data_IF_246288898944
#
_entry.id   IF_246288898944
#
_cell.length_a   1.000
_cell.length_b   1.000
_cell.length_c   1.000
_cell.angle_alpha   90.00
_cell.angle_beta   90.00
_cell.angle_gamma   90.00
#
_symmetry.space_group_name_H-M   'P 1'
#
loop_
_entity.id
_entity.type
_entity.pdbx_description
1 polymer ?
#
# COMPACT_ATOMS: atom_id res chain seq x y z
N UNK A 1 11.24 -17.13 -4.84
CA UNK A 1 9.99 -17.30 -3.84
C UNK A 1 10.66 -18.46 -3.31
N UNK A 2 10.98 -18.31 -1.44
CA UNK A 2 11.08 -19.37 -0.72
C UNK A 2 10.08 -20.46 -0.35
N UNK A 3 9.79 -21.58 -0.13
CA UNK A 3 8.82 -22.54 0.14
C UNK A 3 9.07 -22.49 1.99
N UNK A 4 7.92 -22.51 2.51
CA UNK A 4 7.84 -22.74 4.42
C UNK A 4 7.06 -23.75 4.28
N UNK A 5 7.37 -24.61 4.84
CA UNK A 5 7.18 -26.20 5.31
C UNK A 5 5.49 -25.68 6.34
N UNK A 6 5.60 -24.74 7.28
CA UNK A 6 4.64 -24.09 8.18
C UNK A 6 4.54 -22.67 8.48
N UNK A 7 3.57 -22.02 9.10
CA UNK A 7 3.68 -20.94 9.12
C UNK A 7 3.98 -20.97 11.13
N UNK A 8 4.62 -20.76 11.25
CA UNK A 8 4.67 -20.47 12.57
C UNK A 8 3.88 -19.55 13.44
N UNK A 9 2.78 -20.23 13.16
CA UNK A 9 2.05 -18.98 13.90
C UNK A 9 1.52 -20.09 15.91
N UNK A 10 2.81 -20.52 15.92
CA UNK A 10 2.81 -21.20 17.41
C UNK A 10 3.27 -19.65 18.06
N UNK A 11 2.06 -19.49 19.20
CA UNK A 11 2.22 -18.41 19.64
C UNK A 11 2.91 -18.40 20.74
N UNK A 12 3.81 -19.66 21.38
CA UNK A 12 5.40 -19.91 22.47
C UNK A 12 6.60 -19.35 21.42
N UNK A 13 6.77 -19.73 20.17
CA UNK A 13 8.16 -19.65 19.71
C UNK A 13 7.97 -18.01 19.13
N UNK A 14 6.60 -17.40 18.90
CA UNK A 14 6.79 -15.90 18.42
C UNK A 14 7.00 -15.02 19.66
N UNK A 15 6.36 -15.37 20.73
CA UNK A 15 6.60 -14.65 22.29
C UNK A 15 8.01 -14.62 22.57
N UNK A 16 8.30 -15.94 22.53
CA UNK A 16 9.84 -16.28 23.05
C UNK A 16 10.89 -15.48 22.15
N UNK A 17 10.51 -15.03 20.74
CA UNK A 17 11.33 -13.94 20.00
C UNK A 17 11.39 -12.52 20.26
N UNK A 18 9.81 -12.31 20.68
CA UNK A 18 9.67 -10.92 21.39
C UNK A 18 9.76 -10.50 22.33
N UNK A 19 10.27 -11.72 23.28
CA UNK A 19 10.41 -11.40 24.66
C UNK A 19 12.05 -11.80 24.72
N UNK A 20 12.94 -12.23 23.72
CA UNK A 20 14.21 -12.62 23.72
C UNK A 20 14.55 -11.05 22.77
N UNK A 21 14.18 -10.70 21.80
CA UNK A 21 13.84 -9.65 21.57
C UNK A 21 14.11 -8.06 22.59
N UNK A 22 12.67 -8.26 23.36
CA UNK A 22 12.52 -7.45 24.65
C UNK A 22 13.55 -7.47 25.48
N UNK A 23 14.35 -8.79 25.83
CA UNK A 23 15.37 -8.94 27.24
C UNK A 23 16.99 -7.98 26.81
N UNK A 24 16.82 -8.82 25.25
CA UNK A 24 18.31 -7.78 25.22
C UNK A 24 17.86 -6.33 24.73
N UNK A 25 16.91 -5.85 23.81
CA UNK A 25 16.69 -4.15 24.24
C UNK A 25 16.62 -3.81 25.27
N UNK A 26 16.22 -4.17 25.96
CA UNK A 26 15.63 -3.78 27.09
C UNK A 26 16.66 -3.78 28.05
N UNK A 27 18.23 -4.28 28.14
CA UNK A 27 19.44 -4.30 28.84
C UNK A 27 20.47 -3.53 28.20
N UNK A 28 20.04 -3.08 26.73
CA UNK A 28 21.17 -2.59 26.19
C UNK A 28 20.70 -1.10 26.30
N UNK A 29 19.48 -0.40 26.43
CA UNK A 29 18.64 0.59 26.21
C UNK A 29 18.17 1.32 27.14
N UNK A 30 18.10 0.44 28.48
CA UNK A 30 17.45 1.08 29.84
C UNK A 30 18.00 2.20 30.22
N UNK A 31 19.26 2.84 30.04
CA UNK A 31 20.23 3.70 30.07
C UNK A 31 21.25 4.58 29.26
N UNK A 32 20.71 4.62 28.17
CA UNK A 32 21.38 5.41 26.94
C UNK A 32 20.13 5.92 26.30
N UNK A 33 20.82 7.49 26.13
CA UNK A 33 20.05 8.31 25.04
C UNK A 33 19.48 7.99 23.94
N UNK A 34 19.06 9.08 23.39
CA UNK A 34 18.05 8.93 22.45
C UNK A 34 19.05 8.84 21.27
N UNK A 35 19.71 9.12 21.26
CA UNK A 35 20.80 8.71 20.38
C UNK A 35 22.17 7.81 20.23
N UNK A 36 21.90 7.14 21.23
CA UNK A 36 22.57 6.44 21.97
C UNK A 36 22.15 5.23 21.04
N UNK A 37 20.61 5.18 21.30
CA UNK A 37 19.46 4.32 21.36
C UNK A 37 19.44 3.57 19.62
N UNK A 38 19.44 4.76 18.88
CA UNK A 38 19.04 4.69 17.67
C UNK A 38 20.72 3.90 16.78
N UNK A 39 21.56 4.39 17.57
CA UNK A 39 22.95 3.94 17.24
C UNK A 39 23.28 2.17 17.51
N UNK A 40 22.64 1.85 18.66
CA UNK A 40 22.61 0.87 19.17
C UNK A 40 21.68 -0.25 18.62
N UNK A 41 20.56 0.26 18.63
CA UNK A 41 19.34 -0.79 18.04
C UNK A 41 19.93 -0.75 16.07
N UNK A 42 20.45 -0.21 15.41
CA UNK A 42 21.36 -0.12 13.84
C UNK A 42 22.37 -1.22 13.98
N UNK A 43 23.19 -1.29 14.85
CA UNK A 43 24.14 -2.35 14.90
C UNK A 43 23.62 -3.65 15.67
N UNK A 44 23.01 -3.62 16.62
CA UNK A 44 21.79 -4.66 17.12
C UNK A 44 21.25 -5.48 15.75
N UNK A 45 20.26 -4.38 14.96
CA UNK A 45 19.97 -5.44 14.08
C UNK A 45 20.59 -5.62 12.86
N UNK A 46 21.62 -4.69 12.25
CA UNK A 46 22.32 -4.76 11.30
C UNK A 46 23.11 -6.87 12.12
N UNK A 47 23.48 -6.68 12.87
CA UNK A 47 24.14 -7.81 13.85
C UNK A 47 23.33 -9.30 13.41
N UNK A 48 21.78 -9.16 14.07
CA UNK A 48 21.21 -10.23 13.90
C UNK A 48 19.79 -10.37 12.68
N UNK A 49 20.47 -9.37 12.25
CA UNK A 49 19.52 -9.10 10.44
C UNK A 49 19.15 -10.55 9.92
N UNK A 50 20.37 -11.40 9.94
CA UNK A 50 20.37 -12.69 9.18
C UNK A 50 19.00 -13.92 10.05
N UNK A 51 19.67 -13.49 11.90
CA UNK A 51 18.84 -14.49 12.13
C UNK A 51 17.40 -14.09 12.47
N UNK A 52 17.02 -12.83 12.08
CA UNK A 52 15.82 -12.19 12.60
C UNK A 52 14.74 -11.71 11.08
N UNK A 53 15.53 -11.89 9.96
CA UNK A 53 14.90 -12.10 8.93
C UNK A 53 14.38 -13.74 8.79
N UNK A 54 15.10 -14.36 9.06
CA UNK A 54 15.08 -16.26 9.22
C UNK A 54 13.89 -16.07 10.16
N UNK A 55 13.71 -15.59 11.57
CA UNK A 55 12.72 -16.06 12.10
C UNK A 55 11.42 -14.99 12.00
N UNK A 56 12.05 -13.52 11.35
CA UNK A 56 10.56 -12.45 11.08
C UNK A 56 9.70 -13.20 9.94
N UNK A 57 10.70 -13.80 8.75
CA UNK A 57 10.58 -14.02 7.54
C UNK A 57 9.35 -15.04 6.96
N UNK A 58 8.77 -15.71 8.23
CA UNK A 58 7.81 -16.52 8.79
C UNK A 58 6.25 -15.68 8.88
N UNK A 59 6.90 -14.36 9.12
CA UNK A 59 5.61 -13.47 9.89
C UNK A 59 5.76 -12.27 8.55
N UNK A 60 6.00 -12.26 7.73
CA UNK A 60 6.44 -11.19 6.22
C UNK A 60 5.40 -9.83 6.20
N UNK A 61 3.63 -10.81 5.87
CA UNK A 61 3.03 -9.85 5.19
C UNK A 61 2.27 -8.98 5.89
N UNK A 62 1.78 -8.98 7.32
CA UNK A 62 1.09 -8.54 8.61
C UNK A 62 1.96 -7.40 8.69
N UNK A 63 3.51 -7.53 8.83
CA UNK A 63 4.24 -7.22 9.79
C UNK A 63 4.29 -5.62 8.82
N UNK A 64 5.02 -6.19 7.28
CA UNK A 64 5.70 -5.32 6.38
C UNK A 64 4.18 -4.33 5.34
N UNK A 65 2.90 -4.75 5.62
CA UNK A 65 1.98 -3.89 5.32
C UNK A 65 1.28 -3.08 6.63
N UNK A 66 1.28 -3.46 8.26
CA UNK A 66 1.77 -2.22 9.29
C UNK A 66 2.61 -1.08 9.33
N UNK A 67 3.97 -1.85 8.94
CA UNK A 67 5.07 -0.79 8.57
C UNK A 67 4.55 -0.29 7.19
N UNK A 68 4.14 -0.61 6.18
CA UNK A 68 3.32 0.40 5.28
C UNK A 68 2.41 1.63 5.53
N UNK A 69 1.42 1.23 6.46
CA UNK A 69 0.86 1.64 6.62
C UNK A 69 1.31 3.01 7.78
N UNK A 70 2.24 2.46 8.78
CA UNK A 70 1.99 2.92 9.57
C UNK A 70 3.24 4.10 9.32
N UNK A 71 3.96 4.19 8.07
CA UNK A 71 4.89 5.46 7.29
C UNK A 71 3.84 6.46 7.03
N UNK A 72 2.56 6.06 6.27
CA UNK A 72 1.68 7.19 6.44
C UNK A 72 1.46 7.89 7.22
N UNK A 73 1.06 7.67 8.24
CA UNK A 73 1.40 8.26 9.65
C UNK A 73 2.23 9.22 10.21
N UNK A 74 3.77 8.98 9.50
CA UNK A 74 4.81 9.95 9.70
C UNK A 74 5.91 8.99 9.58
N UNK A 75 6.66 9.52 8.45
CA UNK A 75 7.88 8.48 8.66
C UNK A 75 9.14 8.45 10.01
N UNK A 76 8.82 9.47 10.79
CA UNK A 76 9.31 9.82 11.64
C UNK A 76 9.20 8.60 12.88
N UNK A 77 8.16 7.83 13.08
CA UNK A 77 7.16 7.13 13.39
C UNK A 77 8.33 5.63 13.66
N UNK A 78 8.86 5.46 12.18
CA UNK A 78 9.56 4.13 11.31
C UNK A 78 11.15 4.95 11.66
N UNK A 79 11.75 4.06 12.55
CA UNK A 79 13.59 4.54 12.82
C UNK A 79 13.87 3.92 11.42
N UNK A 80 15.11 4.43 10.74
CA UNK A 80 15.22 4.28 9.76
C UNK A 80 16.23 2.69 9.38
N UNK A 81 16.19 2.24 10.62
CA UNK A 81 16.73 0.86 11.52
C UNK A 81 15.29 -0.42 10.54
N UNK A 82 14.19 0.55 11.33
CA UNK A 82 12.99 -0.31 11.29
C UNK A 82 13.04 -0.73 9.85
N UNK A 83 12.82 0.69 9.12
CA UNK A 83 12.70 0.95 7.40
C UNK A 83 13.60 -0.48 6.84
N UNK A 84 14.51 -0.26 6.83
CA UNK A 84 15.67 -1.31 6.58
C UNK A 84 15.53 -2.65 6.69
N UNK A 85 14.65 -2.96 8.07
CA UNK A 85 14.23 -4.33 8.21
C UNK A 85 13.04 -4.74 7.48
N UNK A 86 12.41 -3.57 7.41
CA UNK A 86 11.17 -4.25 6.52
C UNK A 86 11.16 -4.36 5.24
N UNK A 87 12.68 -3.42 4.43
CA UNK A 87 12.52 -2.98 3.32
C UNK A 87 13.21 -4.66 2.85
N UNK A 88 14.08 -5.73 3.62
CA UNK A 88 15.02 -6.63 3.26
C UNK A 88 13.94 -7.87 3.78
N UNK A 89 12.81 -7.01 4.62
CA UNK A 89 11.78 -8.40 4.70
C UNK A 89 10.67 -8.33 3.10
N UNK A 90 10.67 -7.37 2.62
CA UNK A 90 9.93 -6.74 1.58
C UNK A 90 10.58 -8.09 0.44
N UNK A 91 11.96 -7.87 0.41
CA UNK A 91 12.89 -8.55 -0.85
C UNK A 91 12.82 -10.09 -0.79
N UNK A 92 12.50 -10.67 0.52
CA UNK A 92 12.44 -12.18 0.52
C UNK A 92 11.10 -12.66 0.38
N UNK A 93 10.52 -12.84 -0.36
CA UNK A 93 9.25 -13.44 -0.67
C UNK A 93 8.96 -14.94 -0.89
N UNK A 94 8.12 -15.66 0.56
CA UNK A 94 8.23 -16.66 0.68
C UNK A 94 6.58 -17.42 0.38
N UNK A 95 6.46 -18.44 0.69
CA UNK A 95 4.97 -18.80 0.51
C UNK A 95 5.17 -20.46 1.39
N UNK A 96 3.80 -20.27 1.57
CA UNK A 96 3.18 -21.78 2.10
C UNK A 96 2.91 -23.21 1.00
N UNK A 97 3.14 -24.31 1.56
CA UNK A 97 3.43 -25.49 0.85
C UNK A 97 2.12 -25.67 0.34
N UNK A 98 1.95 -26.44 -0.87
CA UNK A 98 0.51 -26.32 -1.37
C UNK A 98 0.01 -27.30 -0.14
N UNK A 99 -0.02 -28.48 0.42
CA UNK A 99 0.09 -29.14 1.42
C UNK A 99 -0.73 -28.53 2.52
N UNK A 100 -0.17 -27.27 2.82
CA UNK A 100 -0.82 -26.56 3.80
C UNK A 100 -1.73 -25.76 3.65
N UNK A 101 -1.96 -25.00 2.20
CA UNK A 101 -2.92 -23.78 1.54
C UNK A 101 -3.69 -24.66 1.07
N UNK A 102 -3.98 -25.77 0.32
CA UNK A 102 -5.18 -26.62 -0.02
C UNK A 102 -6.24 -26.90 0.93
N UNK A 103 -5.58 -26.89 2.16
CA UNK A 103 -6.76 -27.28 3.02
C UNK A 103 -7.71 -26.33 3.48
N UNK A 104 -8.02 -24.83 3.03
CA UNK A 104 -8.45 -24.07 3.57
C UNK A 104 -9.29 -23.98 2.04
N UNK A 105 -9.16 -24.83 0.96
CA UNK A 105 -10.43 -24.74 -0.49
C UNK A 105 -11.40 -25.87 -0.03
N UNK A 106 -12.47 -25.68 -0.60
CA UNK A 106 -13.87 -26.33 -0.82
C UNK A 106 -13.44 -27.48 -1.10
N UNK A 107 -14.40 -29.00 -1.30
CA UNK A 107 -13.95 -29.88 -2.06
C UNK A 107 -14.97 -29.82 -3.30
N UNK A 108 -15.59 -28.46 -3.75
CA UNK A 108 -15.86 -28.62 -5.11
C UNK A 108 -14.66 -27.57 -5.71
N UNK A 109 -14.14 -26.15 -4.85
CA UNK A 109 -13.10 -25.79 -5.52
C UNK A 109 -12.01 -27.05 -6.36
N UNK A 110 -11.72 -28.13 -5.32
CA UNK A 110 -10.81 -29.30 -5.53
C UNK A 110 -11.20 -30.37 -6.34
N UNK A 111 -12.50 -30.55 -6.71
CA UNK A 111 -12.97 -31.41 -7.80
C UNK A 111 -13.00 -30.59 -9.24
N UNK A 112 -13.17 -29.54 -9.09
CA UNK A 112 -13.47 -29.01 -10.20
C UNK A 112 -12.43 -27.83 -11.60
N UNK A 113 -11.46 -27.67 -10.34
CA UNK A 113 -10.00 -27.25 -10.74
C UNK A 113 -9.15 -27.85 -10.44
N UNK A 114 -8.30 -27.76 -11.80
CA UNK A 114 -6.92 -28.37 -11.23
C UNK A 114 -5.69 -26.79 -11.21
N UNK A 115 -5.43 -26.93 -9.76
CA UNK A 115 -4.62 -25.78 -9.63
C UNK A 115 -3.21 -26.05 -9.20
N UNK A 116 -2.07 -25.17 -9.83
CA UNK A 116 -0.89 -25.13 -9.92
C UNK A 116 -0.18 -24.90 -8.25
N UNK A 117 0.34 -26.19 -7.73
CA UNK A 117 0.50 -26.00 -6.40
C UNK A 117 1.66 -25.21 -6.39
N UNK A 118 2.36 -24.80 -6.89
CA UNK A 118 3.46 -23.42 -7.10
C UNK A 118 2.15 -22.14 -7.28
N UNK A 119 2.62 -21.46 -6.47
CA UNK A 119 2.18 -19.91 -6.24
C UNK A 119 2.49 -19.07 -7.78
N UNK A 120 1.78 -17.84 -8.25
CA UNK A 120 2.18 -17.28 -9.00
C UNK A 120 2.48 -16.12 -8.27
N UNK A 121 1.76 -16.03 -6.86
CA UNK A 121 2.55 -14.26 -6.66
C UNK A 121 1.80 -14.64 -5.03
N UNK A 122 3.16 -14.37 -4.06
CA UNK A 122 2.66 -13.83 -2.49
C UNK A 122 1.83 -12.51 -2.51
N UNK A 123 0.99 -12.85 -1.89
CA UNK A 123 0.28 -11.57 -1.02
C UNK A 123 0.91 -11.24 0.21
N UNK A 124 0.51 -9.83 1.20
CA UNK A 124 0.67 -10.07 2.57
C UNK A 124 0.26 -10.70 3.32
N UNK A 125 -0.88 -11.14 2.94
CA UNK A 125 -1.53 -12.24 3.93
C UNK A 125 -2.19 -13.37 3.67
N UNK A 126 -1.43 -13.62 1.71
CA UNK A 126 -2.00 -15.37 1.20
C UNK A 126 -1.05 -15.66 0.42
N UNK A 127 -1.88 -16.50 -0.49
CA UNK A 127 -0.72 -15.95 -1.65
C UNK A 127 -2.03 -16.57 -3.12
N UNK A 128 -1.32 -16.33 -3.96
CA UNK A 128 -2.33 -16.60 -5.69
C UNK A 128 -1.81 -17.42 -6.27
N UNK A 129 -2.77 -18.82 -6.49
CA UNK A 129 -1.96 -19.70 -7.19
C UNK A 129 -3.31 -19.28 -8.82
N UNK A 130 -2.43 -20.04 -10.17
CA UNK A 130 -3.19 -20.15 -11.23
C UNK A 130 -4.03 -21.67 -11.03
N UNK A 131 -4.94 -21.65 -11.40
CA UNK A 131 -6.38 -22.98 -11.38
C UNK A 131 -7.03 -22.62 -12.75
N UNK A 132 -7.06 -23.97 -13.45
CA UNK A 132 -7.38 -24.33 -14.44
C UNK A 132 -9.28 -25.01 -14.43
N UNK A 133 -9.88 -24.53 -15.65
CA UNK A 133 -10.87 -25.73 -15.42
C UNK A 133 -10.86 -27.08 -15.78
N UNK A 134 -11.26 -27.77 -14.91
CA UNK A 134 -10.84 -29.35 -15.11
C UNK A 134 -11.72 -29.76 -16.09
N UNK A 135 -13.05 -30.07 -16.30
CA UNK A 135 -13.56 -30.40 -17.39
C UNK A 135 -13.19 -29.85 -18.87
N UNK A 136 -13.08 -28.77 -19.07
CA UNK A 136 -13.04 -28.00 -20.60
C UNK A 136 -11.08 -27.78 -20.62
N UNK A 137 -10.54 -27.30 -19.42
CA UNK A 137 -9.22 -27.21 -19.93
C UNK A 137 -9.14 -26.05 -20.80
N UNK A 138 -9.99 -24.85 -20.77
CA UNK A 138 -9.64 -23.81 -21.31
C UNK A 138 -9.81 -22.66 -20.15
N UNK A 139 -10.60 -22.42 -19.64
CA UNK A 139 -10.74 -21.09 -18.67
C UNK A 139 -9.38 -21.44 -17.97
N UNK A 140 -8.99 -20.09 -17.27
CA UNK A 140 -8.16 -20.01 -16.59
C UNK A 140 -8.50 -19.02 -15.41
N UNK A 141 -7.80 -18.94 -13.81
CA UNK A 141 -8.24 -18.78 -12.83
C UNK A 141 -7.55 -18.00 -12.23
N UNK A 142 -7.38 -17.15 -11.35
CA UNK A 142 -6.10 -17.01 -10.46
C UNK A 142 -7.15 -17.14 -9.03
N UNK A 143 -6.76 -17.90 -8.19
CA UNK A 143 -7.26 -18.13 -7.10
C UNK A 143 -6.46 -17.78 -5.57
N UNK A 144 -6.84 -16.40 -4.84
CA UNK A 144 -5.98 -15.83 -3.91
C UNK A 144 -6.81 -16.36 -2.59
N UNK A 145 -5.46 -17.08 -2.01
CA UNK A 145 -5.67 -18.02 -0.69
C UNK A 145 -5.43 -17.54 0.72
N UNK A 146 -6.02 -17.25 1.40
CA UNK A 146 -5.56 -16.72 2.69
C UNK A 146 -5.01 -17.86 3.20
N UNK A 147 -3.91 -16.95 4.30
CA UNK A 147 -3.15 -17.94 5.33
C UNK A 147 -3.72 -18.48 6.42
N UNK A 148 -4.18 -19.49 6.94
CA UNK A 148 -4.71 -20.09 7.92
C UNK A 148 -4.24 -19.39 9.02
N UNK A 149 -5.28 -18.71 10.17
CA UNK A 149 -5.42 -17.92 11.24
C UNK A 149 -4.74 -16.79 11.56
N UNK A 150 -4.55 -16.24 10.12
CA UNK A 150 -4.25 -15.06 9.85
C UNK A 150 -4.22 -13.87 10.72
N UNK A 151 -5.76 -13.62 11.33
CA UNK A 151 -5.51 -12.71 12.43
C UNK A 151 -4.84 -12.89 13.81
N UNK A 152 -4.48 -13.94 13.95
CA UNK A 152 -3.83 -14.35 15.28
C UNK A 152 -2.49 -13.50 14.88
N UNK A 153 -1.66 -14.12 13.85
CA UNK A 153 -0.79 -13.28 13.46
C UNK A 153 -0.51 -11.77 12.92
N UNK A 154 -1.54 -11.37 12.67
CA UNK A 154 -2.05 -9.50 12.82
C UNK A 154 -1.45 -8.98 14.04
N UNK A 155 -2.13 -9.63 15.03
CA UNK A 155 -2.08 -9.52 16.42
C UNK A 155 -1.28 -9.53 17.39
N UNK A 156 -0.06 -10.63 16.88
CA UNK A 156 1.31 -10.96 17.45
C UNK A 156 2.02 -9.44 16.64
N UNK A 157 1.86 -9.68 15.34
CA UNK A 157 2.80 -8.70 14.98
C UNK A 157 3.12 -7.13 15.03
N UNK A 158 1.20 -6.77 14.97
CA UNK A 158 1.16 -5.45 16.21
C UNK A 158 1.84 -5.08 16.93
N UNK A 159 1.54 -6.57 18.14
CA UNK A 159 2.40 -6.30 19.26
C UNK A 159 4.32 -6.41 19.02
N UNK A 160 4.41 -6.81 18.12
CA UNK A 160 5.93 -6.92 17.76
C UNK A 160 6.18 -5.22 17.41
N UNK A 161 5.78 -5.11 16.83
CA UNK A 161 6.30 -3.65 15.63
C UNK A 161 6.05 -2.35 16.75
N UNK A 162 4.78 -2.40 17.66
CA UNK A 162 4.51 -1.61 18.68
C UNK A 162 5.45 -1.47 20.04
N UNK A 163 5.53 -2.71 20.36
CA UNK A 163 7.23 -2.96 20.95
C UNK A 163 8.36 -2.10 20.61
N UNK A 164 9.02 -2.42 19.53
CA UNK A 164 9.99 -2.32 18.80
C UNK A 164 10.13 -0.77 18.87
N UNK A 165 8.77 -0.12 18.30
CA UNK A 165 8.72 1.67 18.29
C UNK A 165 8.97 2.13 19.68
N UNK A 166 8.03 1.17 20.46
CA UNK A 166 8.45 1.81 22.04
C UNK A 166 9.30 1.84 22.84
N UNK A 167 10.53 0.92 22.60
CA UNK A 167 11.81 0.83 22.77
C UNK A 167 12.77 1.77 22.06
N UNK A 168 12.47 2.25 20.98
CA UNK A 168 12.78 3.45 20.55
C UNK A 168 13.49 4.64 20.41
N UNK A 169 12.34 5.15 21.23
CA UNK A 169 11.79 6.38 22.47
C UNK A 169 11.85 7.83 21.05
N UNK A 170 11.70 7.26 19.62
CA UNK A 170 11.76 8.56 18.35
C UNK A 170 10.50 8.60 18.33
N UNK A 171 9.59 7.85 18.68
CA UNK A 171 8.17 8.24 18.53
C UNK A 171 8.00 9.35 19.65
N UNK A 172 7.54 10.44 19.14
CA UNK A 172 7.15 11.74 19.70
C UNK A 172 5.74 11.94 20.41
N UNK A 173 6.01 12.28 21.72
CA UNK A 173 5.33 12.27 23.03
C UNK A 173 3.59 12.69 22.80
N UNK A 174 3.62 13.28 21.38
CA UNK A 174 2.26 13.95 20.85
C UNK A 174 1.25 12.35 20.16
N UNK A 175 2.15 11.92 19.88
CA UNK A 175 1.74 10.76 19.21
C UNK A 175 1.08 9.14 19.95
N UNK A 176 -0.41 9.39 19.92
CA UNK A 176 -1.18 7.85 20.75
C UNK A 176 -0.84 6.26 19.98
N UNK A 177 0.16 5.75 20.30
CA UNK A 177 0.95 4.58 19.24
C UNK A 177 -0.48 3.82 19.73
N UNK A 178 -1.57 3.48 20.48
CA UNK A 178 -2.27 3.03 20.82
C UNK A 178 -3.42 2.99 19.76
N UNK A 179 -3.82 4.22 19.59
CA UNK A 179 -5.08 4.31 18.40
C UNK A 179 -4.22 4.26 17.36
N UNK A 180 -3.49 4.73 16.61
CA UNK A 180 -2.31 4.69 15.32
C UNK A 180 -2.51 2.89 15.25
N UNK A 181 -2.03 2.11 15.74
CA UNK A 181 -2.33 0.72 16.21
C UNK A 181 -3.39 0.18 16.12
N UNK A 182 -4.13 0.19 16.89
CA UNK A 182 -5.89 0.08 16.52
C UNK A 182 -6.39 -0.19 15.17
N UNK A 183 -6.06 1.31 14.64
CA UNK A 183 -6.74 1.50 13.44
C UNK A 183 -6.11 0.94 12.69
N UNK A 184 -4.43 0.69 13.01
CA UNK A 184 -3.70 -0.40 11.37
C UNK A 184 -4.29 -1.81 11.67
N UNK A 185 -4.56 -2.49 12.77
CA UNK A 185 -5.68 -3.43 13.03
C UNK A 185 -6.52 -3.17 12.27
N UNK A 186 -7.61 -2.59 12.47
CA UNK A 186 -8.98 -2.65 11.71
C UNK A 186 -8.89 -2.72 10.06
N UNK A 187 -7.62 -1.64 9.26
CA UNK A 187 -7.18 -1.77 8.17
C UNK A 187 -6.84 -2.72 7.29
N UNK A 188 -5.81 -3.84 8.58
CA UNK A 188 -5.46 -5.22 8.32
C UNK A 188 -6.61 -5.76 8.18
N UNK A 189 -7.47 -6.18 9.17
CA UNK A 189 -8.76 -6.83 9.33
C UNK A 189 -9.97 -6.67 7.97
N UNK A 190 -9.42 -5.61 7.35
CA UNK A 190 -10.47 -5.45 6.53
C UNK A 190 -10.01 -6.04 4.99
N UNK A 191 -8.56 -6.40 5.03
CA UNK A 191 -8.07 -6.88 4.05
C UNK A 191 -7.89 -8.50 3.86
N UNK A 192 -8.53 -8.95 5.21
CA UNK A 192 -8.95 -10.21 5.14
C UNK A 192 -10.26 -10.56 4.91
N UNK A 193 -11.08 -9.50 4.56
CA UNK A 193 -12.47 -10.19 3.92
C UNK A 193 -12.60 -10.24 2.46
N UNK A 194 -12.53 -11.43 2.40
CA UNK A 194 -12.48 -11.64 0.37
C UNK A 194 -13.56 -11.92 -0.05
N UNK A 195 -14.89 -12.04 1.15
CA UNK A 195 -16.53 -11.52 0.14
C UNK A 195 -16.33 -9.96 -0.22
N UNK A 196 -15.72 -9.37 0.76
CA UNK A 196 -15.51 -7.70 0.37
C UNK A 196 -14.44 -7.73 -0.49
N UNK A 197 -13.34 -7.85 -0.90
CA UNK A 197 -13.26 -7.71 -1.70
C UNK A 197 -13.45 -8.25 -3.22
N UNK A 198 -14.13 -9.57 -3.31
CA UNK A 198 -14.62 -9.73 -4.58
C UNK A 198 -16.04 -8.69 -4.85
N UNK A 199 -17.06 -8.02 -3.70
CA UNK A 199 -18.33 -7.47 -3.85
C UNK A 199 -17.42 -5.96 -4.80
N UNK A 200 -16.28 -5.51 -3.98
CA UNK A 200 -14.93 -4.35 -4.60
C UNK A 200 -14.86 -4.47 -5.70
N UNK A 201 -14.64 -6.17 -6.24
CA UNK A 201 -14.38 -6.03 -8.06
C UNK A 201 -14.86 -5.93 -8.63
N UNK A 202 -16.39 -6.82 -8.19
CA UNK A 202 -17.28 -6.34 -9.32
C UNK A 202 -18.19 -4.88 -9.25
N UNK A 203 -18.25 -4.42 -8.07
CA UNK A 203 -18.79 -2.58 -8.06
C UNK A 203 -17.22 -1.64 -9.03
N UNK A 204 -16.19 -2.31 -8.98
CA UNK A 204 -15.15 -1.96 -9.85
C UNK A 204 -15.41 -2.24 -11.58
N UNK A 205 -15.52 -3.19 -11.59
CA UNK A 205 -15.54 -3.76 -13.27
C UNK A 205 -17.46 -3.07 -13.58
N UNK A 206 -18.02 -2.74 -12.96
CA UNK A 206 -19.46 -1.98 -13.46
C UNK A 206 -19.24 -0.58 -13.56
N UNK A 207 -17.87 0.06 -13.11
CA UNK A 207 -17.65 1.24 -13.06
C UNK A 207 -16.41 1.67 -14.15
N UNK A 208 -15.87 0.50 -14.59
CA UNK A 208 -14.46 0.47 -15.31
C UNK A 208 -15.36 0.45 -16.63
N UNK A 209 -16.03 -0.21 -16.96
CA UNK A 209 -16.73 -0.37 -18.47
C UNK A 209 -15.35 -1.21 -18.88
N UNK A 210 -15.56 -1.13 -20.64
CA UNK A 210 -14.49 -1.56 -21.11
C UNK A 210 -12.63 -0.65 -21.69
N UNK A 211 -12.95 0.09 -20.38
CA UNK A 211 -11.69 1.30 -20.77
C UNK A 211 -10.85 0.25 -19.89
N UNK A 212 -11.31 -0.22 -18.56
CA UNK A 212 -9.96 -0.77 -18.10
C UNK A 212 -10.45 -2.68 -18.00
N UNK A 213 -9.00 -3.18 -18.07
CA UNK A 213 -9.61 -4.95 -17.84
C UNK A 213 -9.77 -5.25 -16.26
N UNK A 214 -10.76 -5.24 -15.72
CA UNK A 214 -10.95 -5.98 -14.15
C UNK A 214 -11.20 -7.23 -14.18
N UNK A 215 -10.58 -8.35 -13.50
CA UNK A 215 -10.62 -9.72 -13.23
C UNK A 215 -12.30 -10.17 -12.82
N UNK A 216 -13.08 -11.16 -13.69
CA UNK A 216 -14.11 -12.02 -13.56
C UNK A 216 -14.26 -12.17 -12.15
N UNK A 217 -15.13 -11.80 -11.14
CA UNK A 217 -15.64 -13.09 -9.86
C UNK A 217 -15.79 -14.06 -10.32
N UNK A 218 -15.86 -15.30 -10.10
CA UNK A 218 -16.55 -16.50 -9.25
C UNK A 218 -16.56 -17.06 -8.25
N UNK A 219 -18.03 -16.11 -8.05
CA UNK A 219 -18.48 -16.26 -6.54
C UNK A 219 -18.50 -17.68 -5.86
N UNK A 220 -19.33 -18.48 -7.08
CA UNK A 220 -19.21 -20.52 -6.68
C UNK A 220 -17.72 -21.30 -6.57
N UNK A 221 -16.94 -20.19 -6.68
CA UNK A 221 -15.43 -20.79 -6.29
C UNK A 221 -14.60 -19.74 -5.22
N UNK A 222 -15.02 -19.03 -4.37
CA UNK A 222 -15.03 -18.05 -4.07
C UNK A 222 -15.21 -18.33 -2.51
N UNK A 223 -15.04 -17.32 -1.10
CA UNK A 223 -15.48 -17.66 0.28
C UNK A 223 -14.79 -16.21 1.04
N UNK A 224 -15.42 -15.95 2.44
CA UNK A 224 -14.56 -15.68 2.92
C UNK A 224 -12.72 -15.45 3.16
N UNK A 225 -12.28 -16.79 3.01
CA UNK A 225 -10.93 -17.09 2.98
C UNK A 225 -9.95 -17.57 1.71
N UNK A 226 -10.65 -17.74 0.66
CA UNK A 226 -10.30 -17.27 -0.79
C UNK A 226 -11.30 -16.94 -1.80
N UNK A 227 -10.49 -16.23 -3.02
CA UNK A 227 -11.21 -15.06 -3.93
C UNK A 227 -10.40 -15.73 -5.44
N UNK A 228 -11.83 -16.19 -6.11
CA UNK A 228 -11.70 -16.85 -7.47
C UNK A 228 -11.67 -15.82 -8.45
N UNK A 229 -10.65 -14.90 -9.64
CA UNK A 229 -11.37 -14.42 -10.58
C UNK A 229 -10.15 -15.43 -11.64
N UNK A 230 -11.17 -14.10 -12.89
CA UNK A 230 -10.37 -14.73 -14.37
C UNK A 230 -8.95 -14.65 -14.26
N UNK A 231 -7.99 -15.55 -14.93
CA UNK A 231 -6.61 -15.44 -14.79
C UNK A 231 -6.60 -14.05 -16.08
N UNK A 232 -5.69 -12.96 -15.83
CA UNK A 232 -5.62 -12.26 -17.26
C UNK A 232 -4.03 -12.58 -17.15
N UNK A 233 -4.04 -12.53 -18.70
CA UNK A 233 -2.23 -12.52 -19.01
C UNK A 233 -1.61 -11.52 -19.33
N UNK A 234 -1.37 -10.62 -18.37
CA UNK A 234 -0.80 -9.16 -18.36
C UNK A 234 0.60 -9.40 -18.33
N UNK A 235 0.89 -7.63 -18.28
CA UNK A 235 2.74 -7.69 -18.44
C UNK A 235 3.06 -6.76 -16.99
N UNK A 236 3.91 -6.85 -16.55
CA UNK A 236 4.24 -5.75 -15.21
C UNK A 236 4.68 -3.91 -16.14
N UNK A 237 4.46 -2.99 -15.46
CA UNK A 237 4.50 -2.14 -16.11
C UNK A 237 6.07 -1.98 -16.31
N UNK A 238 6.94 -2.38 -15.53
CA UNK A 238 8.63 -3.02 -16.06
C UNK A 238 8.92 -3.53 -17.22
N UNK A 239 8.51 -4.75 -17.44
CA UNK A 239 8.86 -5.38 -18.63
C UNK A 239 8.33 -4.81 -20.04
N UNK A 240 7.07 -4.24 -19.70
CA UNK A 240 6.43 -3.49 -21.14
C UNK A 240 6.84 -1.90 -21.74
N UNK A 241 6.95 -1.39 -20.45
CA UNK A 241 7.69 -0.23 -20.66
C UNK A 241 8.34 0.00 -21.94
N UNK A 242 9.44 -1.22 -21.95
CA UNK A 242 10.66 -0.92 -23.05
C UNK A 242 9.94 -1.52 -24.36
N UNK A 243 8.67 -2.08 -24.66
CA UNK A 243 8.82 -2.52 -25.80
C UNK A 243 7.07 -1.76 -26.24
N UNK A 244 6.78 -0.16 -25.52
CA UNK A 244 6.13 0.76 -25.29
C UNK A 244 6.25 1.40 -26.59
N UNK A 245 5.40 2.30 -27.33
CA UNK A 245 6.43 3.78 -27.64
C UNK A 245 5.71 4.50 -26.95
N UNK A 246 5.88 6.00 -26.94
CA UNK A 246 6.53 6.65 -26.44
C UNK A 246 4.90 6.98 -26.10
N UNK A 247 3.94 7.17 -27.55
CA UNK A 247 2.63 7.68 -27.77
C UNK A 247 1.85 6.49 -26.87
N UNK A 248 1.93 5.10 -26.93
CA UNK A 248 1.20 4.49 -26.21
C UNK A 248 1.67 4.37 -24.86
N UNK A 249 2.96 4.78 -24.09
CA UNK A 249 2.87 5.32 -22.70
C UNK A 249 2.26 6.73 -22.15
N UNK A 250 2.33 7.48 -23.08
CA UNK A 250 1.52 8.78 -23.08
C UNK A 250 -0.05 8.63 -22.79
N UNK A 251 -0.57 7.76 -23.76
CA UNK A 251 -2.03 7.66 -23.70
C UNK A 251 -2.01 6.64 -22.23
N UNK A 252 -1.39 5.69 -21.77
CA UNK A 252 -1.22 4.98 -20.63
C UNK A 252 -1.30 5.98 -19.57
N UNK A 253 -0.25 6.73 -19.63
CA UNK A 253 -0.22 7.38 -18.07
C UNK A 253 -1.92 8.56 -18.17
N UNK A 254 -2.54 9.26 -19.25
CA UNK A 254 -3.30 9.86 -19.53
C UNK A 254 -4.43 8.86 -19.03
N UNK A 255 -4.58 7.80 -19.17
CA UNK A 255 -6.02 6.74 -18.92
C UNK A 255 -5.78 6.20 -17.21
N UNK A 256 -4.73 6.28 -16.62
CA UNK A 256 -4.54 6.31 -15.27
C UNK A 256 -4.93 7.54 -14.72
N UNK A 257 -4.50 9.01 -14.96
CA UNK A 257 -4.52 9.90 -14.39
C UNK A 257 -5.93 10.14 -14.41
N UNK A 258 -6.87 9.93 -15.74
CA UNK A 258 -8.18 9.81 -15.65
C UNK A 258 -8.79 8.73 -14.75
N UNK A 259 -8.24 7.36 -14.06
CA UNK A 259 -8.65 6.79 -12.99
C UNK A 259 -8.81 7.38 -12.02
N UNK A 260 -7.44 8.10 -11.72
CA UNK A 260 -7.40 8.79 -10.55
C UNK A 260 -8.47 9.51 -10.39
N UNK A 261 -8.91 10.33 -10.89
CA UNK A 261 -10.19 11.58 -11.36
C UNK A 261 -11.17 11.12 -10.72
N UNK A 262 -11.33 9.96 -11.72
CA UNK A 262 -12.59 9.26 -11.81
C UNK A 262 -13.09 8.54 -10.29
N UNK A 263 -11.67 7.75 -9.92
CA UNK A 263 -12.38 7.20 -8.47
C UNK A 263 -12.88 8.06 -7.64
N UNK A 264 -11.48 9.53 -7.36
CA UNK A 264 -11.99 10.10 -6.08
C UNK A 264 -13.23 10.91 -6.38
N UNK A 265 -13.59 11.65 -7.57
CA UNK A 265 -14.72 12.74 -8.43
C UNK A 265 -15.52 12.59 -8.69
N UNK A 266 -15.76 10.97 -9.21
CA UNK A 266 -16.75 10.86 -10.11
C UNK A 266 -17.55 9.45 -8.95
N UNK A 267 -16.73 8.45 -8.90
CA UNK A 267 -17.30 7.22 -7.94
C UNK A 267 -17.14 7.04 -7.05
N UNK A 268 -16.53 8.10 -6.09
CA UNK A 268 -15.91 8.09 -4.39
C UNK A 268 -15.49 6.53 -3.60
N UNK A 269 -14.79 6.14 -4.63
CA UNK A 269 -14.33 4.89 -4.49
C UNK A 269 -13.07 4.96 -5.01
N UNK A 270 -12.34 4.95 -3.78
CA UNK A 270 -11.27 4.71 -4.26
C UNK A 270 -9.97 3.90 -4.07
N UNK A 271 -9.10 3.14 -4.54
CA UNK A 271 -8.09 1.78 -4.43
C UNK A 271 -7.02 2.41 -3.56
N UNK A 272 -6.66 2.37 -2.84
CA UNK A 272 -5.70 3.22 -1.89
C UNK A 272 -4.24 2.62 -2.14
N UNK A 273 -4.50 1.52 -2.43
CA UNK A 273 -2.93 0.66 -2.78
C UNK A 273 -2.37 0.51 -3.98
N UNK A 274 -2.14 1.92 -4.35
CA UNK A 274 -1.44 2.37 -5.94
C UNK A 274 0.07 1.89 -6.09
N UNK A 275 0.04 0.01 -5.83
CA UNK A 275 1.60 -0.23 -5.98
C UNK A 275 1.52 -0.71 -7.33
N UNK A 276 2.54 -0.49 -8.18
CA UNK A 276 2.78 -1.20 -9.11
C UNK A 276 2.31 -2.71 -9.92
N UNK A 277 2.45 -3.74 -8.36
CA UNK A 277 2.12 -4.92 -8.85
C UNK A 277 0.88 -5.31 -8.85
N UNK A 278 -0.41 -3.72 -8.83
CA UNK A 278 -1.65 -4.47 -8.46
C UNK A 278 -2.13 -3.82 -10.07
N UNK A 279 -1.19 -3.80 -10.59
CA UNK A 279 -1.60 -3.04 -12.31
C UNK A 279 -0.71 -4.02 -13.47
N UNK A 280 -1.22 -4.25 -14.15
CA UNK A 280 -0.69 -5.31 -15.41
C UNK A 280 -1.06 -4.34 -16.68
N UNK A 281 -0.31 -4.30 -17.79
CA UNK A 281 -0.57 -3.84 -19.14
C UNK A 281 -1.59 -4.96 -20.01
N UNK A 282 -1.85 -5.04 -20.19
CA UNK A 282 -2.66 -5.61 -22.05
C UNK A 282 -3.29 -5.20 -22.85
N UNK A 283 -2.52 -5.92 -23.56
CA UNK A 283 -3.56 -4.96 -25.67
C UNK A 283 -3.17 -3.73 -25.33
N UNK A 284 -2.46 -2.69 -24.58
CA UNK A 284 -1.99 -1.39 -24.49
C UNK A 284 -3.68 -0.73 -23.77
N UNK A 285 -3.76 -1.75 -22.98
CA UNK A 285 -5.08 -1.35 -21.64
C UNK A 285 -4.58 -1.58 -20.49
N UNK A 286 -5.17 -0.78 -19.30
CA UNK A 286 -4.78 -1.46 -17.59
C UNK A 286 -5.86 -2.55 -17.38
N UNK A 287 -4.97 -3.01 -16.62
CA UNK A 287 -5.75 -4.29 -16.05
C UNK A 287 -5.16 -4.03 -14.35
N UNK A 288 -6.54 -4.10 -13.85
CA UNK A 288 -6.63 -3.44 -12.57
C UNK A 288 -7.29 -4.83 -11.59
N UNK A 289 -5.65 -5.45 -10.91
CA UNK A 289 -6.30 -6.61 -10.36
C UNK A 289 -6.63 -6.87 -8.26
N UNK A 290 -6.26 -5.94 -7.80
CA UNK A 290 -6.33 -5.76 -6.65
C UNK A 290 -7.21 -4.75 -5.93
N UNK A 291 -8.85 -4.98 -4.91
CA UNK A 291 -9.51 -4.10 -4.65
C UNK A 291 -9.72 -4.52 -3.21
N UNK A 292 -9.16 -5.16 -2.57
CA UNK A 292 -9.10 -5.22 -0.78
C UNK A 292 -8.91 -3.93 -0.04
N UNK A 293 -8.02 -3.51 -0.84
CA UNK A 293 -7.51 -1.93 0.31
C UNK A 293 -8.27 -0.21 -0.32
N UNK A 294 -9.49 -0.77 -1.53
CA UNK A 294 -10.55 -0.07 -1.55
C UNK A 294 -11.24 0.52 -0.60
N UNK A 295 -11.51 1.96 -0.57
CA UNK A 295 -11.98 3.00 0.12
C UNK A 295 -13.00 3.47 -0.18
N UNK A 296 -14.48 4.10 0.31
CA UNK A 296 -15.26 4.53 -0.07
C UNK A 296 -14.83 6.09 0.40
N UNK A 297 -15.15 6.95 -0.59
CA UNK A 297 -15.04 8.64 0.42
C UNK A 297 -16.35 9.60 0.57
N UNK A 298 -15.87 9.94 1.47
CA UNK A 298 -17.68 11.29 1.43
C UNK A 298 -17.42 11.54 0.38
N UNK A 299 -18.58 12.28 -0.44
CA UNK A 299 -18.99 13.33 -1.21
C UNK A 299 -18.16 14.57 -1.00
N UNK A 300 -18.10 14.78 0.45
CA UNK A 300 -17.32 16.07 1.12
C UNK A 300 -15.92 16.04 0.55
N UNK A 301 -15.18 15.04 0.99
CA UNK A 301 -14.25 14.79 1.06
C UNK A 301 -13.37 14.87 -0.79
N UNK A 302 -14.57 14.16 -1.62
CA UNK A 302 -13.99 14.13 -2.86
C UNK A 302 -13.96 15.60 -3.28
N UNK A 303 -14.89 16.07 -2.76
CA UNK A 303 -15.30 18.13 -3.25
C UNK A 303 -14.39 19.01 -2.93
N UNK A 304 -13.96 18.61 -1.81
CA UNK A 304 -12.42 19.20 -0.70
C UNK A 304 -11.25 19.43 -1.54
N UNK A 305 -10.76 17.72 -1.55
CA UNK A 305 -9.35 17.48 -3.00
C UNK A 305 -9.86 18.18 -4.22
N UNK A 306 -11.09 17.94 -5.01
CA UNK A 306 -11.11 18.75 -6.25
C UNK A 306 -10.81 19.91 -5.78
N UNK A 307 -11.59 20.89 -4.97
CA UNK A 307 -10.99 22.37 -4.77
C UNK A 307 -9.57 22.42 -4.49
N UNK A 308 -8.99 21.39 -3.83
CA UNK A 308 -7.42 21.81 -3.56
C UNK A 308 -6.81 21.16 -4.51
N UNK A 309 -7.03 20.68 -5.78
CA UNK A 309 -6.12 19.90 -6.92
C UNK A 309 -6.52 21.39 -7.95
N UNK A 310 -8.04 22.05 -7.67
CA UNK A 310 -7.96 23.12 -8.71
C UNK A 310 -7.61 24.12 -8.05
N UNK A 311 -7.05 24.72 -6.84
CA UNK A 311 -6.55 25.85 -5.91
C UNK A 311 -5.21 26.11 -6.42
N UNK A 312 -4.44 24.63 -6.26
CA UNK A 312 -2.74 24.11 -6.71
C UNK A 312 -2.85 24.36 -7.96
N UNK A 313 -3.37 24.22 -8.51
CA UNK A 313 -3.42 24.56 -10.28
C UNK A 313 -3.46 25.88 -10.71
N UNK A 314 -4.61 26.07 -10.07
CA UNK A 314 -4.38 28.05 -10.55
C UNK A 314 -3.24 28.96 -9.38
N UNK A 315 -2.71 28.44 -8.47
CA UNK A 315 -1.79 28.73 -7.22
C UNK A 315 -2.56 29.77 -6.69
N UNK A 316 -3.76 29.02 -5.99
CA UNK A 316 -4.63 29.65 -5.53
C UNK A 316 -4.61 29.44 -3.82
N UNK A 317 -3.37 30.06 -3.59
CA UNK A 317 -3.15 29.88 -1.44
C UNK A 317 -4.55 29.71 -0.43
N UNK A 318 -5.70 30.67 -1.51
CA UNK A 318 -6.65 31.32 -0.85
C UNK A 318 -7.37 29.97 -0.12
N UNK A 319 -7.39 29.80 -1.37
CA UNK A 319 -8.79 28.20 -1.61
C UNK A 319 -8.05 26.74 -0.93
N UNK A 320 -7.13 27.10 -0.96
CA UNK A 320 -6.21 25.42 -0.17
C UNK A 320 -6.11 25.87 1.33
N UNK A 321 -5.97 26.84 1.68
CA UNK A 321 -6.16 27.48 3.24
C UNK A 321 -7.20 27.48 4.01
N UNK A 322 -8.39 28.05 3.24
CA UNK A 322 -10.06 27.61 3.59
C UNK A 322 -10.01 25.79 3.95
N UNK A 323 -9.83 25.36 3.08
CA UNK A 323 -10.48 24.01 3.19
C UNK A 323 -9.43 23.40 4.50
N UNK A 324 -8.04 23.64 4.23
CA UNK A 324 -7.42 22.67 5.47
C UNK A 324 -7.83 23.68 7.03
N UNK A 325 -8.07 24.92 7.22
CA UNK A 325 -8.89 25.33 8.33
C UNK A 325 -10.20 24.87 7.96
N UNK A 326 -11.02 24.99 7.79
CA UNK A 326 -12.58 24.07 7.61
C UNK A 326 -12.52 22.94 8.20
N UNK A 327 -11.37 22.15 8.07
CA UNK A 327 -11.24 20.70 8.46
C UNK A 327 -10.44 20.40 9.72
N UNK A 328 -10.13 21.75 10.17
CA UNK A 328 -8.66 21.76 11.08
C UNK A 328 -7.24 20.98 11.05
N UNK A 329 -7.16 20.91 10.02
CA UNK A 329 -6.20 19.88 9.32
C UNK A 329 -4.70 20.19 10.03
N UNK A 330 -4.71 21.70 10.09
CA UNK A 330 -3.68 22.25 10.45
C UNK A 330 -3.48 23.40 11.74
N UNK A 331 -2.67 23.28 12.68
CA UNK A 331 -2.31 24.48 13.19
C UNK A 331 -1.72 25.55 12.86
N UNK A 332 -2.34 26.43 12.59
CA UNK A 332 -1.78 27.10 11.85
C UNK A 332 -0.71 28.79 12.43
N UNK A 333 -1.51 28.54 13.94
CA UNK A 333 -0.25 29.54 14.95
C UNK A 333 0.79 29.07 14.93
N UNK A 334 1.00 28.05 14.88
CA UNK A 334 2.08 26.75 15.16
C UNK A 334 2.93 26.31 14.12
N UNK A 335 2.31 26.73 12.55
CA UNK A 335 2.89 26.35 11.67
C UNK A 335 3.56 27.34 10.53
N UNK A 336 4.60 26.94 9.85
CA UNK A 336 5.49 27.89 8.61
C UNK A 336 4.72 27.57 8.00
N UNK A 337 3.30 28.41 7.02
CA UNK A 337 2.42 28.84 6.23
C UNK A 337 3.98 28.21 4.86
N UNK A 338 4.50 29.53 4.66
CA UNK A 338 5.26 29.48 3.87
C UNK A 338 6.19 28.06 3.17
N UNK A 339 6.31 27.30 4.66
CA UNK A 339 7.27 26.19 4.13
C UNK A 339 6.46 25.19 3.78
N UNK A 340 4.86 24.73 3.82
CA UNK A 340 3.54 24.32 3.62
C UNK A 340 3.14 24.71 2.14
N UNK A 341 3.65 25.97 1.90
CA UNK A 341 2.89 26.65 0.53
C UNK A 341 4.30 26.16 -0.54
N UNK A 342 5.16 26.39 -0.18
CA UNK A 342 6.43 25.89 -1.04
C UNK A 342 6.14 24.27 -1.43
N UNK A 343 5.96 23.59 -0.43
CA UNK A 343 5.52 22.10 -0.85
C UNK A 343 4.62 21.50 -1.59
N UNK A 344 3.42 22.18 -1.46
CA UNK A 344 2.19 22.72 -2.55
C UNK A 344 3.07 22.37 -3.39
N UNK A 345 3.22 23.56 -3.83
CA UNK A 345 4.11 24.43 -5.23
C UNK A 345 4.90 23.34 -6.06
N UNK A 346 5.68 22.62 -5.13
CA UNK A 346 6.53 21.32 -5.25
C UNK A 346 5.83 20.42 -5.89
N UNK A 347 4.88 19.80 -5.09
CA UNK A 347 3.97 18.67 -5.47
C UNK A 347 3.25 18.77 -6.58
N UNK A 348 2.61 19.95 -6.77
CA UNK A 348 2.19 20.19 -7.53
C UNK A 348 2.58 20.51 -9.28
N UNK A 349 3.96 21.06 -9.34
CA UNK A 349 4.32 21.53 -10.55
C UNK A 349 3.76 20.68 -11.80
N UNK A 350 3.35 19.92 -11.61
CA UNK A 350 2.90 19.16 -13.48
C UNK A 350 1.68 19.89 -13.29
N UNK A 351 0.97 20.12 -12.80
CA UNK A 351 -0.22 20.88 -12.83
C UNK A 351 -0.33 22.43 -13.22
N UNK A 352 0.90 23.20 -13.46
CA UNK A 352 0.98 24.23 -13.82
C UNK A 352 1.97 24.13 -15.17
N UNK A 353 1.68 22.93 -15.43
CA UNK A 353 2.64 22.96 -17.36
C UNK A 353 1.60 22.40 -18.01
N UNK A 354 1.19 23.04 -19.58
CA UNK A 354 0.72 21.88 -20.36
C UNK A 354 1.55 20.56 -20.60
N UNK A 355 2.56 20.55 -20.60
CA UNK A 355 3.41 19.52 -20.63
C UNK A 355 4.53 18.78 -19.68
N UNK A 356 4.38 17.88 -19.45
CA UNK A 356 5.44 17.37 -18.38
C UNK A 356 6.18 16.34 -18.26
N UNK A 357 7.73 15.91 -18.26
CA UNK A 357 8.23 14.66 -18.39
C UNK A 357 8.12 14.15 -16.98
N UNK A 358 7.28 12.93 -16.62
CA UNK A 358 7.18 12.53 -15.70
C UNK A 358 8.21 10.99 -15.46
N UNK A 359 8.98 10.97 -16.53
CA UNK A 359 9.78 9.82 -16.38
C UNK A 359 10.91 10.24 -16.06
N UNK A 360 11.41 11.53 -16.25
CA UNK A 360 12.58 12.17 -15.14
C UNK A 360 12.14 13.25 -14.11
N UNK A 361 11.16 12.79 -13.67
CA UNK A 361 10.21 13.60 -12.76
C UNK A 361 10.92 13.36 -11.45
N UNK A 362 11.70 14.49 -10.45
CA UNK A 362 12.71 14.53 -9.29
C UNK A 362 11.81 14.60 -8.01
N UNK A 363 10.33 15.27 -8.46
CA UNK A 363 8.97 15.01 -7.39
C UNK A 363 9.22 14.02 -6.20
N UNK A 364 9.09 13.12 -6.43
CA UNK A 364 9.06 12.04 -5.35
C UNK A 364 10.35 12.22 -4.37
N UNK A 365 11.49 12.14 -5.00
CA UNK A 365 12.49 12.12 -4.31
C UNK A 365 12.53 13.79 -3.33
N UNK A 366 12.29 14.57 -3.96
CA UNK A 366 12.26 16.12 -3.72
C UNK A 366 11.48 16.23 -2.81
N UNK A 367 10.22 15.67 -2.73
CA UNK A 367 8.71 15.66 -1.69
C UNK A 367 9.48 15.01 -1.01
N UNK A 368 9.81 13.90 -0.54
CA UNK A 368 10.12 12.89 0.73
C UNK A 368 11.41 13.77 1.27
N UNK A 369 12.45 14.38 0.57
CA UNK A 369 13.28 14.91 1.19
C UNK A 369 12.66 16.36 1.96
N UNK A 370 11.79 16.49 1.66
CA UNK A 370 11.23 18.13 1.98
C UNK A 370 10.09 17.58 3.03
N UNK A 371 9.36 16.41 3.19
CA UNK A 371 8.88 16.02 4.16
C UNK A 371 9.47 16.12 5.41
N UNK A 372 10.46 16.21 5.62
CA UNK A 372 11.17 16.16 7.31
C UNK A 372 10.92 17.49 7.58
N UNK A 373 11.22 18.24 6.68
CA UNK A 373 11.27 19.27 6.99
C UNK A 373 9.95 20.14 7.32
N UNK A 374 9.00 19.94 6.75
CA UNK A 374 7.64 19.99 7.07
C UNK A 374 6.79 19.40 8.37
N UNK A 375 7.89 18.28 8.97
CA UNK A 375 7.19 17.50 9.94
C UNK A 375 7.58 18.21 11.27
N UNK A 376 8.68 19.05 10.54
CA UNK A 376 9.69 20.29 11.82
C UNK A 376 8.42 21.18 11.87
N UNK A 377 8.36 21.96 10.85
CA UNK A 377 7.87 23.67 10.64
C UNK A 377 6.01 23.62 10.35
N UNK A 378 5.36 22.14 10.26
CA UNK A 378 4.11 22.03 10.70
C UNK A 378 3.79 21.38 11.19
N UNK A 379 2.51 21.70 12.07
CA UNK A 379 1.85 21.26 12.96
C UNK A 379 0.46 20.57 12.44
N UNK A 380 0.38 19.23 12.61
CA UNK A 380 -0.93 18.87 11.62
C UNK A 380 -1.03 18.46 13.30
N UNK A 381 -2.67 18.86 13.28
CA UNK A 381 -3.61 18.15 14.25
C UNK A 381 -4.11 17.39 14.24
N UNK A 382 -5.05 16.71 13.29
CA UNK A 382 -5.57 15.83 12.82
C UNK A 382 -5.57 15.25 11.81
N UNK A 383 -5.58 14.23 10.68
CA UNK A 383 -5.79 13.53 9.41
C UNK A 383 -6.75 12.65 9.45
N UNK A 384 -7.88 12.85 8.70
CA UNK A 384 -8.55 11.81 8.67
C UNK A 384 -8.19 10.77 7.60
N UNK A 385 -8.65 9.20 8.21
CA UNK A 385 -8.20 8.66 6.99
C UNK A 385 -8.35 8.30 5.59
N UNK A 386 -9.31 9.45 5.33
CA UNK A 386 -9.34 8.80 4.00
C UNK A 386 -8.66 9.82 3.32
N UNK A 387 -8.07 11.09 4.07
CA UNK A 387 -6.91 12.20 3.05
C UNK A 387 -5.83 11.06 2.93
N UNK A 388 -5.54 9.82 4.13
CA UNK A 388 -4.12 9.36 4.10
C UNK A 388 -4.18 8.85 2.76
N UNK A 389 -5.46 7.72 2.44
CA UNK A 389 -5.71 7.04 1.52
C UNK A 389 -5.55 7.91 -0.21
N UNK A 390 -5.99 8.97 -0.15
CA UNK A 390 -6.41 9.79 -1.24
C UNK A 390 -4.22 10.22 -1.28
N UNK A 391 -3.94 10.78 -0.49
CA UNK A 391 -2.07 10.83 -0.42
C UNK A 391 -1.15 9.81 -0.63
N UNK A 392 -1.59 8.92 -0.49
CA UNK A 392 -1.31 7.33 -0.75
C UNK A 392 -1.60 6.94 -2.19
N UNK A 393 -2.27 6.91 -2.62
CA UNK A 393 -2.82 6.94 -4.52
C UNK A 393 -2.25 8.25 -5.29
N UNK A 394 -2.32 9.10 -4.77
CA UNK A 394 -1.04 10.42 -5.83
C UNK A 394 -0.06 10.06 -5.77
N UNK A 395 0.62 9.73 -4.33
CA UNK A 395 2.26 9.18 -4.33
C UNK A 395 2.12 7.91 -5.20
N UNK A 396 1.25 6.85 -5.09
CA UNK A 396 1.52 6.18 -6.47
C UNK A 396 1.18 6.41 -7.58
N UNK A 397 0.61 7.44 -7.85
CA UNK A 397 -0.10 8.01 -9.31
C UNK A 397 1.13 8.57 -9.94
N UNK A 398 2.23 9.34 -9.27
CA UNK A 398 3.67 9.89 -9.58
C UNK A 398 4.36 8.44 -9.58
N UNK A 399 4.48 7.32 -8.88
CA UNK A 399 5.62 6.48 -9.10
C UNK A 399 4.85 5.76 -10.73
N UNK A 400 3.82 5.52 -10.55
CA UNK A 400 3.27 4.87 -11.79
C UNK A 400 3.76 5.72 -13.07
N UNK A 401 3.40 6.77 -13.27
CA UNK A 401 3.58 7.50 -14.77
C UNK A 401 5.50 7.74 -14.68
N UNK A 402 6.06 7.50 -13.76
CA UNK A 402 7.63 7.60 -13.94
C UNK A 402 8.26 6.42 -14.25
N UNK A 403 7.60 5.42 -13.57
CA UNK A 403 8.15 4.10 -14.44
C UNK A 403 7.77 3.76 -15.59
N UNK A 404 6.24 4.43 -15.84
CA UNK A 404 5.91 4.24 -17.22
C UNK A 404 6.63 5.31 -18.50
N UNK A 405 7.63 6.17 -17.85
CA UNK A 405 8.19 7.32 -18.69
C UNK A 405 7.00 8.02 -19.61
N UNK A 406 5.50 8.17 -18.74
CA UNK A 406 4.89 9.21 -19.11
C UNK A 406 5.39 10.79 -19.66
N UNK A 407 5.13 11.42 -21.00
CA UNK A 407 5.37 12.79 -20.63
C UNK A 407 4.75 13.35 -21.76
N UNK A 408 4.60 14.51 -21.39
CA UNK A 408 3.49 15.89 -22.52
C UNK A 408 1.99 16.27 -21.98
N UNK A 409 1.36 16.15 -22.78
CA UNK A 409 -0.03 16.60 -22.37
C UNK A 409 -0.84 15.39 -21.21
N UNK A 410 -0.87 14.97 -20.57
CA UNK A 410 -1.25 13.68 -20.32
C UNK A 410 -1.96 14.15 -19.18
N UNK A 411 -2.72 15.25 -18.42
CA UNK A 411 -3.65 15.60 -17.34
C UNK A 411 -5.00 15.96 -17.69
N UNK A 412 -5.62 14.83 -17.34
CA UNK A 412 -6.90 15.47 -17.96
C UNK A 412 -7.86 16.85 -17.30
N UNK A 413 -7.15 17.74 -17.90
CA UNK A 413 -7.57 19.22 -17.28
C UNK A 413 -9.30 19.31 -17.35
N UNK A 414 -9.77 18.74 -17.91
CA UNK A 414 -11.37 19.01 -18.09
C UNK A 414 -11.78 18.73 -15.97
N UNK A 415 -11.17 17.82 -15.71
CA UNK A 415 -11.64 17.85 -14.22
C UNK A 415 -10.92 18.96 -12.68
N UNK A 416 -10.17 19.92 -13.62
CA UNK A 416 -9.51 21.24 -12.92
C UNK A 416 -10.11 22.55 -13.41
N UNK A 417 -10.77 22.54 -14.33
CA UNK A 417 -11.75 23.74 -14.98
C UNK A 417 -13.06 23.83 -14.09
#
# INVERSE_FOLDING_TARGET
>A
MKELSKLNTGFFKRNLILAKMASQLGKEFFFSSEKEVSNKLGRYLQNKMGSLTEDLGQLKGSLLKAGQILSLYGKELLPPEVENLLEELQSQSSFLSWGQISKQLTPKVLEELVISKSPIAAASIGQVHKAIDKETGKKEYALKIQYKNIQRVIDLDLKALKMLLSFTKVVPKNYNLDNIFKEIKVMLLQEMDYEKEANLTLKYASLAGDKYIVPRVFKEFSSKTFLCTSFIKGKSIQDEVLKLSQTDRNKLGKEFFELFFKEIFEWNLVQSDAHAGNYLIKDNKWVLLDFGATKELSPEIALDYQGIMKGIARRDKKVLWDILEKHNFIDFNNTNEDLLWDYFLLVSEPFTKKSYDWGNSKIPTQALNRSKDLLKGVKLNYLPHQNLFIDRKIGGLYFILKTLKARGDIIPWDYLD
#
